data_IF_569585961374
#
_entry.id   IF_569585961374
#
_cell.length_a   1.000
_cell.length_b   1.000
_cell.length_c   1.000
_cell.angle_alpha   90.00
_cell.angle_beta   90.00
_cell.angle_gamma   90.00
#
_symmetry.space_group_name_H-M   'P 1'
#
loop_
_entity.id
_entity.type
_entity.pdbx_description
1 polymer ?
#
# COMPACT_ATOMS: atom_id res chain seq x y z
N UNK A 1 -4.83 -5.10 1.20
CA UNK A 1 -3.74 -6.05 1.04
C UNK A 1 -3.95 -7.38 2.47
N UNK A 2 -4.42 -8.23 1.27
CA UNK A 2 -5.05 -9.74 2.25
C UNK A 2 -4.18 -10.68 2.00
N UNK A 3 -4.93 -11.55 3.05
CA UNK A 3 -3.80 -12.86 2.99
C UNK A 3 -4.53 -13.93 2.37
N UNK A 4 -4.07 -14.70 1.77
CA UNK A 4 -4.74 -15.93 0.67
C UNK A 4 -4.42 -16.85 1.67
N UNK A 5 -5.16 -17.48 2.76
CA UNK A 5 -5.42 -18.37 3.72
C UNK A 5 -5.02 -19.48 3.26
N UNK A 6 -5.90 -20.29 2.01
CA UNK A 6 -5.69 -21.58 1.61
C UNK A 6 -4.67 -21.37 1.62
N UNK A 7 -3.78 -20.73 0.95
CA UNK A 7 -2.59 -20.69 0.09
C UNK A 7 -0.94 -20.41 0.90
N UNK A 8 -1.70 -20.23 2.19
CA UNK A 8 -0.55 -19.79 3.08
C UNK A 8 -0.57 -21.22 4.09
N UNK A 9 0.89 -21.20 4.38
CA UNK A 9 1.29 -22.55 5.34
C UNK A 9 2.01 -21.65 6.92
N UNK A 10 1.63 -22.13 7.74
CA UNK A 10 2.70 -22.24 8.79
C UNK A 10 2.28 -20.82 9.48
N UNK A 11 1.45 -19.95 9.49
CA UNK A 11 0.84 -19.15 10.00
C UNK A 11 -0.17 -19.23 10.76
N UNK A 12 -0.49 -18.25 12.25
CA UNK A 12 -1.52 -18.20 13.26
C UNK A 12 -2.06 -17.19 12.76
N UNK A 13 -3.39 -17.27 13.38
CA UNK A 13 -4.23 -16.02 14.10
C UNK A 13 -4.05 -14.60 13.01
N UNK A 14 -4.49 -14.79 11.66
CA UNK A 14 -4.37 -13.48 10.84
C UNK A 14 -5.02 -12.53 11.15
N UNK A 15 -4.77 -11.43 10.89
CA UNK A 15 -5.77 -10.04 11.63
C UNK A 15 -5.34 -8.95 10.49
N UNK A 16 -6.61 -8.65 9.92
CA UNK A 16 -6.47 -7.53 9.20
C UNK A 16 -7.61 -6.39 9.97
N UNK A 17 -7.15 -5.17 9.91
CA UNK A 17 -7.92 -3.99 10.04
C UNK A 17 -8.77 -3.28 9.12
N UNK A 18 -10.34 -3.31 9.09
CA UNK A 18 -10.48 -2.50 8.21
C UNK A 18 -10.26 -1.40 7.99
N UNK A 19 -10.04 -0.57 9.03
CA UNK A 19 -8.80 1.06 8.63
C UNK A 19 -8.11 1.16 8.53
N UNK A 20 -6.79 0.11 8.72
CA UNK A 20 -5.55 -0.05 8.11
C UNK A 20 -5.38 -0.80 7.01
N UNK A 21 -6.24 -0.47 5.65
CA UNK A 21 -5.96 -1.53 4.42
C UNK A 21 -4.72 -2.15 4.14
N UNK A 22 -3.78 -0.77 4.28
CA UNK A 22 -2.57 -1.81 4.03
C UNK A 22 -1.66 -2.29 4.56
N UNK A 23 -1.76 -3.02 5.94
CA UNK A 23 -1.09 -3.66 6.56
C UNK A 23 -2.03 -4.73 7.11
N UNK A 24 -1.26 -6.04 7.69
CA UNK A 24 -1.83 -7.82 8.13
C UNK A 24 -1.07 -8.03 9.20
N UNK A 25 -1.51 -8.92 9.88
CA UNK A 25 -0.42 -9.29 10.84
C UNK A 25 -0.82 -10.74 11.19
N UNK A 26 0.27 -11.14 11.52
CA UNK A 26 -0.25 -13.00 11.73
C UNK A 26 1.43 -13.47 12.92
N UNK A 27 0.74 -14.49 13.32
CA UNK A 27 1.94 -15.31 14.42
C UNK A 27 2.56 -16.48 13.22
N UNK A 28 3.61 -16.68 14.04
CA UNK A 28 4.20 -18.25 13.02
C UNK A 28 5.20 -18.73 14.68
N UNK A 29 5.40 -20.01 13.81
CA UNK A 29 6.46 -20.56 15.01
C UNK A 29 8.05 -20.56 14.08
N UNK A 30 9.18 -19.55 14.99
CA UNK A 30 10.26 -19.43 14.55
C UNK A 30 10.83 -21.04 14.33
N UNK A 31 10.57 -21.76 14.59
CA UNK A 31 11.39 -22.98 14.60
C UNK A 31 10.64 -24.08 13.53
N UNK A 32 9.95 -23.60 12.90
CA UNK A 32 9.23 -23.82 11.67
C UNK A 32 8.82 -23.16 10.24
N UNK A 33 9.19 -23.51 8.90
CA UNK A 33 9.23 -23.08 7.76
C UNK A 33 7.73 -21.99 7.89
N UNK A 34 7.31 -20.89 7.64
CA UNK A 34 5.80 -20.34 7.50
C UNK A 34 5.93 -19.40 5.48
N UNK A 35 5.26 -19.49 5.10
CA UNK A 35 5.05 -19.12 3.90
C UNK A 35 3.48 -18.13 3.50
N UNK A 36 3.80 -17.34 3.39
CA UNK A 36 2.43 -16.28 3.28
C UNK A 36 1.99 -15.67 1.84
N UNK A 37 1.12 -16.15 1.23
CA UNK A 37 0.18 -15.23 0.02
C UNK A 37 -0.37 -14.16 0.11
N UNK A 38 0.13 -13.27 -0.16
CA UNK A 38 -0.47 -11.87 -0.28
C UNK A 38 -1.21 -11.89 -1.69
N UNK A 39 -2.22 -10.98 -1.33
CA UNK A 39 -3.00 -9.73 -2.43
C UNK A 39 -2.89 -8.72 -2.51
N UNK A 40 -2.12 -7.89 -3.18
CA UNK A 40 -2.29 -6.38 -3.08
C UNK A 40 -3.37 -6.13 -4.50
N UNK A 41 -4.18 -5.48 -3.77
CA UNK A 41 -5.70 -4.91 -4.60
C UNK A 41 -5.46 -3.20 -5.34
N UNK A 42 -4.38 -3.15 -5.37
CA UNK A 42 -3.96 -1.87 -5.84
C UNK A 42 -3.16 -2.33 -7.01
N UNK A 43 -3.20 -1.33 -8.13
CA UNK A 43 -1.88 -1.28 -9.34
C UNK A 43 -1.14 -0.14 -9.52
N UNK A 44 0.60 -0.31 -9.34
CA UNK A 44 1.09 0.66 -9.72
C UNK A 44 0.59 2.29 -10.36
N UNK A 45 -0.19 2.10 -11.43
CA UNK A 45 -0.60 3.08 -12.33
C UNK A 45 -1.99 3.53 -11.73
N UNK A 46 -2.26 3.52 -10.76
CA UNK A 46 -3.79 3.96 -10.19
C UNK A 46 -3.41 5.43 -9.35
N UNK A 47 -2.15 5.48 -9.09
CA UNK A 47 -1.24 6.64 -8.26
C UNK A 47 -0.48 7.16 -9.34
N UNK A 48 -0.71 7.33 -10.43
CA UNK A 48 0.13 8.16 -11.61
C UNK A 48 -0.83 9.74 -11.66
N UNK A 49 -0.52 10.43 -11.68
CA UNK A 49 -1.18 11.31 -12.52
C UNK A 49 -1.85 11.60 -13.60
N UNK A 50 -1.77 11.24 -14.24
CA UNK A 50 -2.61 10.39 -15.68
C UNK A 50 -2.87 9.48 -16.02
N UNK A 51 -4.07 9.77 -16.13
CA UNK A 51 -5.09 7.98 -16.37
C UNK A 51 -5.20 7.94 -17.73
N UNK A 52 -4.35 8.66 -18.75
CA UNK A 52 -4.01 8.08 -19.88
C UNK A 52 -3.06 7.22 -19.93
N UNK A 53 -3.25 6.24 -20.69
CA UNK A 53 -2.15 5.41 -20.80
C UNK A 53 -0.65 5.78 -21.17
N UNK A 54 0.64 4.77 -20.72
CA UNK A 54 1.87 4.57 -21.18
C UNK A 54 2.82 5.70 -20.19
N UNK A 55 1.97 5.94 -18.46
CA UNK A 55 3.12 6.33 -17.90
C UNK A 55 3.51 5.24 -16.77
N UNK A 56 4.75 5.45 -16.40
CA UNK A 56 5.48 4.51 -15.88
C UNK A 56 4.72 4.53 -14.20
N UNK A 57 4.27 3.52 -13.67
CA UNK A 57 3.43 3.08 -12.37
C UNK A 57 4.12 3.73 -11.43
N UNK A 58 3.74 4.05 -10.11
CA UNK A 58 4.07 4.27 -8.73
C UNK A 58 4.93 3.03 -7.96
N UNK A 59 6.25 2.76 -7.89
CA UNK A 59 6.59 1.56 -7.11
C UNK A 59 5.64 1.65 -5.84
N UNK A 60 5.36 0.31 -5.47
CA UNK A 60 5.52 0.59 -4.01
C UNK A 60 6.31 -0.79 -2.90
N UNK A 61 6.00 -0.60 -2.04
CA UNK A 61 7.27 -1.28 -0.86
C UNK A 61 6.64 -2.16 0.02
N UNK A 62 7.10 -3.23 0.03
CA UNK A 62 6.33 -4.02 0.59
C UNK A 62 7.35 -4.19 1.99
N UNK A 63 6.58 -4.18 3.33
CA UNK A 63 7.47 -4.20 4.18
C UNK A 63 6.92 -5.28 5.06
N UNK A 64 7.91 -5.91 5.57
CA UNK A 64 7.67 -6.82 6.75
C UNK A 64 8.57 -6.85 8.40
N UNK A 65 7.88 -6.17 9.19
CA UNK A 65 8.77 -6.30 10.36
C UNK A 65 7.93 -7.00 11.32
N UNK A 66 8.84 -7.53 12.28
CA UNK A 66 8.97 -8.78 13.37
C UNK A 66 8.98 -8.36 14.91
N UNK A 67 7.91 -8.74 15.37
CA UNK A 67 7.91 -8.75 16.83
C UNK A 67 8.23 -9.57 17.87
N UNK A 68 8.81 -9.67 18.72
CA UNK A 68 8.13 -10.56 19.84
C UNK A 68 7.35 -10.48 20.66
N UNK A 69 6.80 -11.32 20.88
CA UNK A 69 5.52 -11.36 21.90
C UNK A 69 5.42 -12.01 23.36
N UNK A 70 4.96 -11.37 24.15
CA UNK A 70 5.06 -12.05 25.69
C UNK A 70 3.78 -13.18 25.84
N UNK A 71 3.80 -13.99 26.58
CA UNK A 71 2.70 -14.89 27.22
C UNK A 71 1.74 -14.67 27.06
N UNK A 72 1.07 -13.15 27.17
CA UNK A 72 -0.18 -12.63 26.79
C UNK A 72 -0.19 -12.25 25.86
N UNK A 73 0.44 -12.36 24.57
CA UNK A 73 0.12 -12.36 23.20
C UNK A 73 0.24 -10.40 22.46
N UNK A 74 1.34 -9.93 23.57
CA UNK A 74 1.10 -8.39 23.42
C UNK A 74 2.57 -8.34 22.53
N UNK A 75 2.66 -7.48 22.20
CA UNK A 75 3.83 -6.98 21.26
C UNK A 75 4.87 -6.49 22.06
N UNK A 76 6.11 -6.85 22.43
CA UNK A 76 6.99 -6.47 23.76
C UNK A 76 8.46 -5.75 23.20
N UNK A 77 8.67 -6.50 21.79
CA UNK A 77 9.71 -5.90 21.34
C UNK A 77 9.69 -5.94 19.43
N UNK A 78 10.40 -5.11 18.83
CA UNK A 78 10.74 -4.59 17.96
C UNK A 78 12.00 -5.68 17.04
N UNK A 79 12.28 -6.63 16.23
CA UNK A 79 13.15 -7.55 16.16
C UNK A 79 13.57 -7.26 14.76
N UNK A 80 13.24 -6.81 13.89
CA UNK A 80 14.25 -6.99 12.41
C UNK A 80 12.77 -6.07 11.68
N UNK A 81 13.42 -5.57 10.68
CA UNK A 81 12.43 -5.04 9.72
C UNK A 81 12.92 -5.38 7.76
N UNK A 82 12.83 -5.47 6.93
CA UNK A 82 12.96 -6.00 5.77
C UNK A 82 11.93 -5.30 4.72
N UNK A 83 12.70 -5.53 3.72
CA UNK A 83 11.68 -4.59 2.47
C UNK A 83 11.94 -5.05 0.81
N UNK A 84 11.29 -4.68 0.58
CA UNK A 84 11.69 -4.46 -1.08
C UNK A 84 10.40 -4.22 -2.16
N UNK A 85 10.95 -3.67 -3.28
CA UNK A 85 10.24 -2.20 -3.81
C UNK A 85 9.38 -3.47 -4.85
N UNK A 86 8.11 -3.27 -5.22
CA UNK A 86 7.31 -3.42 -6.29
C UNK A 86 6.34 -3.75 -7.29
N UNK A 87 6.13 -3.48 -8.14
CA UNK A 87 5.55 -3.55 -9.64
C UNK A 87 4.16 -4.05 -9.34
N UNK A 88 3.39 -3.48 -9.44
CA UNK A 88 1.78 -4.16 -9.43
C UNK A 88 0.92 -3.81 -10.89
N UNK A 89 0.86 -4.64 -11.69
CA UNK A 89 0.45 -4.41 -12.76
C UNK A 89 -1.04 -5.13 -12.88
N UNK A 90 -1.95 -5.04 -14.30
CA UNK A 90 -3.24 -5.79 -14.37
C UNK A 90 -2.77 -6.98 -14.79
N UNK A 91 -3.95 -8.13 -14.85
CA UNK A 91 -3.43 -9.74 -15.01
C UNK A 91 -2.75 -9.51 -16.24
N UNK A 92 -2.06 -10.53 -16.47
CA UNK A 92 -0.87 -10.99 -17.61
C UNK A 92 0.05 -9.43 -17.48
N UNK A 93 -0.04 -8.42 -17.03
CA UNK A 93 0.85 -7.48 -17.16
C UNK A 93 2.22 -7.46 -17.22
N UNK A 94 2.25 -7.77 -15.57
CA UNK A 94 3.61 -8.74 -14.89
C UNK A 94 4.73 -9.44 -16.30
N UNK A 95 3.73 -10.76 -16.13
CA UNK A 95 4.10 -11.10 -17.66
C UNK A 95 4.97 -10.79 -18.61
N UNK A 96 4.00 -9.96 -19.11
CA UNK A 96 4.49 -9.12 -20.52
C UNK A 96 5.50 -8.77 -20.21
N UNK A 97 5.60 -7.57 -19.66
CA UNK A 97 6.43 -6.66 -19.31
C UNK A 97 7.63 -7.49 -18.91
N UNK A 98 7.80 -8.62 -17.89
CA UNK A 98 9.00 -9.06 -18.19
C UNK A 98 9.19 -9.93 -19.40
N UNK A 99 8.44 -10.20 -20.57
CA UNK A 99 8.99 -10.72 -21.71
C UNK A 99 9.22 -9.36 -22.58
N UNK A 100 8.83 -8.43 -22.48
CA UNK A 100 9.47 -7.44 -22.78
C UNK A 100 11.09 -6.65 -22.58
N UNK A 101 11.07 -7.06 -21.26
CA UNK A 101 12.10 -6.28 -20.48
C UNK A 101 13.44 -7.14 -20.61
N UNK A 102 12.88 -8.78 -20.69
CA UNK A 102 14.14 -9.59 -21.68
C UNK A 102 14.72 -9.43 -22.68
N UNK A 103 13.40 -9.79 -23.77
CA UNK A 103 13.79 -9.05 -25.18
C UNK A 103 14.98 -7.54 -25.59
N UNK A 104 14.37 -7.23 -24.83
CA UNK A 104 14.95 -5.55 -24.83
C UNK A 104 16.42 -5.93 -23.96
N UNK A 105 16.61 -6.47 -23.34
CA UNK A 105 18.10 -7.38 -22.76
C UNK A 105 19.02 -7.70 -24.00
N UNK A 106 17.97 -8.59 -24.40
CA UNK A 106 18.46 -9.71 -25.10
C UNK A 106 19.25 -9.10 -26.62
N UNK A 107 18.88 -8.05 -27.01
CA UNK A 107 18.98 -7.17 -28.09
C UNK A 107 20.05 -6.10 -28.03
N UNK A 108 20.88 -6.10 -26.73
CA UNK A 108 22.04 -5.06 -26.36
C UNK A 108 23.33 -5.36 -26.54
N UNK A 109 24.18 -5.20 -26.60
CA UNK A 109 25.51 -5.29 -26.79
C UNK A 109 25.96 -6.18 -25.30
N UNK A 110 26.68 -6.96 -25.01
CA UNK A 110 27.73 -7.53 -23.79
C UNK A 110 27.51 -6.76 -22.87
N UNK A 111 28.88 -5.20 -23.02
CA UNK A 111 28.97 -4.47 -22.26
C UNK A 111 27.59 -3.53 -21.52
N UNK A 112 26.38 -3.61 -22.52
CA UNK A 112 25.62 -2.56 -21.83
C UNK A 112 24.90 -3.68 -21.60
N UNK A 113 24.21 -4.72 -21.42
CA UNK A 113 23.84 -6.15 -20.63
C UNK A 113 24.76 -6.10 -19.37
N UNK A 114 25.78 -6.01 -19.12
CA UNK A 114 26.29 -5.96 -17.87
C UNK A 114 25.77 -4.95 -16.83
N UNK A 115 25.37 -3.32 -17.56
CA UNK A 115 24.31 -2.10 -16.42
C UNK A 115 23.56 -2.83 -15.98
N UNK A 116 22.82 -3.96 -16.58
CA UNK A 116 21.16 -4.01 -15.85
C UNK A 116 21.44 -5.46 -14.64
N UNK A 117 20.33 -5.11 -13.74
CA UNK A 117 20.35 -5.71 -12.51
C UNK A 117 19.83 -7.61 -13.44
N UNK A 118 20.70 -8.42 -12.77
CA UNK A 118 20.12 -9.64 -13.28
C UNK A 118 19.07 -10.45 -12.74
N UNK A 119 18.39 -10.94 -13.54
CA UNK A 119 17.11 -11.48 -13.08
C UNK A 119 16.89 -12.91 -11.99
N UNK A 120 16.13 -12.64 -11.09
CA UNK A 120 16.03 -13.67 -9.95
C UNK A 120 14.66 -13.98 -10.23
N UNK A 121 14.82 -15.60 -9.32
CA UNK A 121 13.36 -16.02 -9.23
C UNK A 121 12.48 -16.16 -8.30
N UNK A 122 13.35 -15.68 -7.39
CA UNK A 122 12.93 -14.95 -5.59
C UNK A 122 13.93 -13.68 -5.63
N UNK A 123 13.09 -12.75 -5.35
CA UNK A 123 13.78 -11.79 -4.62
C UNK A 123 14.35 -11.47 -2.51
N UNK A 124 15.55 -11.32 -2.27
CA UNK A 124 15.92 -11.23 -0.94
C UNK A 124 15.04 -10.01 -0.72
N UNK A 125 14.39 -10.08 0.70
CA UNK A 125 14.14 -9.07 1.50
C UNK A 125 15.64 -8.14 1.83
N UNK A 126 15.32 -7.13 1.22
CA UNK A 126 16.49 -6.08 1.94
C UNK A 126 16.37 -5.83 3.49
N UNK A 127 17.12 -5.48 4.51
CA UNK A 127 17.14 -4.60 5.81
C UNK A 127 16.56 -3.34 5.57
N UNK A 128 15.93 -2.79 6.49
CA UNK A 128 15.52 -1.35 6.31
C UNK A 128 15.12 -0.57 7.88
N UNK A 129 15.23 0.50 7.98
CA UNK A 129 14.54 0.91 9.21
C UNK A 129 12.94 0.47 9.56
N UNK A 130 12.79 0.48 10.70
CA UNK A 130 11.39 0.02 10.68
C UNK A 130 10.40 1.20 10.40
N UNK A 131 9.21 0.88 10.78
CA UNK A 131 7.97 1.96 10.56
C UNK A 131 6.81 2.05 11.85
N UNK A 132 6.54 3.03 12.08
CA UNK A 132 7.24 4.89 11.18
C UNK A 132 8.24 4.87 11.51
N UNK A 133 9.49 5.47 10.39
CA UNK A 133 10.75 5.90 10.74
C UNK A 133 10.72 6.22 12.42
N UNK A 134 11.74 5.30 12.89
CA UNK A 134 12.03 6.06 14.66
C UNK A 134 12.68 7.12 14.27
N UNK A 135 11.78 7.63 15.04
CA UNK A 135 12.70 9.24 15.06
C UNK A 135 13.96 9.22 15.91
N UNK A 136 14.78 9.29 15.05
CA UNK A 136 16.24 9.54 15.60
C UNK A 136 16.20 10.65 16.67
N UNK A 137 16.15 10.39 17.54
CA UNK A 137 16.11 11.70 18.32
C UNK A 137 17.26 12.15 18.74
N UNK A 138 17.88 13.39 17.65
CA UNK A 138 18.49 14.02 17.75
C UNK A 138 17.78 15.12 17.65
N UNK A 139 17.75 15.73 18.96
CA UNK A 139 17.65 17.29 19.21
C UNK A 139 17.32 18.57 18.31
N UNK A 140 15.92 18.75 18.75
CA UNK A 140 15.58 19.99 18.35
C UNK A 140 14.79 20.03 15.93
N UNK A 141 13.60 20.19 16.53
CA UNK A 141 12.76 20.69 16.50
C UNK A 141 11.12 19.97 15.98
N UNK A 142 10.38 21.22 16.12
CA UNK A 142 9.18 21.10 16.14
C UNK A 142 8.16 20.35 14.67
N UNK A 143 7.08 19.05 14.83
CA UNK A 143 6.00 19.22 14.06
C UNK A 143 5.50 17.60 14.30
N UNK A 144 4.02 18.20 15.32
CA UNK A 144 3.81 16.82 15.91
C UNK A 144 2.52 15.78 15.27
N UNK A 145 3.39 15.07 14.41
CA UNK A 145 1.88 14.12 14.26
C UNK A 145 1.64 13.03 14.93
N UNK A 146 1.08 12.90 15.52
CA UNK A 146 0.13 11.96 16.66
C UNK A 146 0.76 10.55 16.24
N UNK A 147 1.67 9.99 17.13
CA UNK A 147 1.59 8.50 17.04
C UNK A 147 0.70 7.55 17.27
N UNK A 148 0.16 6.56 16.82
CA UNK A 148 -0.83 5.68 16.87
C UNK A 148 -0.60 5.24 17.92
N UNK A 149 -1.58 5.34 18.87
CA UNK A 149 -1.84 5.07 19.99
C UNK A 149 -2.35 3.54 20.12
N UNK A 150 -2.25 2.36 20.13
CA UNK A 150 -2.82 1.07 20.16
C UNK A 150 -3.78 0.89 21.39
N UNK A 151 -5.12 1.27 21.45
CA UNK A 151 -5.42 1.23 22.63
C UNK A 151 -7.29 0.41 22.51
N UNK A 152 -6.69 -0.92 23.13
CA UNK A 152 -7.65 -2.07 23.39
C UNK A 152 -9.03 -1.77 23.55
N UNK A 153 -10.09 -1.32 23.79
CA UNK A 153 -11.75 -1.52 23.63
C UNK A 153 -12.52 -0.73 22.83
N UNK A 154 -13.75 -0.91 22.90
CA UNK A 154 -14.45 -0.12 22.04
C UNK A 154 -15.57 0.53 23.18
N UNK A 155 -15.67 1.72 23.06
CA UNK A 155 -16.71 2.65 23.38
C UNK A 155 -17.76 2.71 22.43
N UNK A 156 -19.44 2.47 22.47
CA UNK A 156 -20.40 3.46 21.55
C UNK A 156 -20.61 4.68 21.48
N UNK A 157 -20.18 5.36 20.20
CA UNK A 157 -20.89 6.33 19.80
C UNK A 157 -22.36 6.68 20.01
N UNK A 158 -22.66 7.24 21.09
CA UNK A 158 -24.37 7.90 21.01
C UNK A 158 -24.40 9.15 20.15
N UNK A 159 -24.96 9.85 19.64
CA UNK A 159 -25.70 10.62 18.90
C UNK A 159 -26.88 10.89 20.01
N UNK A 160 -27.58 11.97 20.43
CA UNK A 160 -27.93 12.85 18.99
C UNK A 160 -28.53 14.22 19.78
N UNK A 161 -28.29 15.08 18.64
CA UNK A 161 -29.21 16.17 18.39
C UNK A 161 -29.08 17.73 19.06
N UNK A 162 -28.78 18.84 18.11
CA UNK A 162 -28.81 19.94 19.00
C UNK A 162 -28.44 21.56 17.34
N UNK A 163 -29.54 21.76 16.84
CA UNK A 163 -29.84 23.04 16.29
C UNK A 163 -28.88 24.27 16.33
N UNK A 164 -28.32 25.01 15.23
CA UNK A 164 -28.37 26.62 15.40
C UNK A 164 -28.16 26.69 14.04
N UNK A 165 -28.88 27.55 13.18
CA UNK A 165 -28.08 28.71 12.22
C UNK A 165 -27.82 29.85 12.33
N UNK A 166 -27.34 30.98 11.72
CA UNK A 166 -27.45 31.79 11.46
C UNK A 166 -27.27 32.84 10.06
N UNK A 167 -28.17 33.13 9.43
CA UNK A 167 -28.44 33.74 8.09
C UNK A 167 -27.84 34.81 8.09
N UNK A 168 -26.64 34.62 6.71
CA UNK A 168 -26.57 36.35 6.42
C UNK A 168 -26.66 36.32 5.25
N UNK A 169 -27.28 37.12 4.63
CA UNK A 169 -26.63 37.74 3.07
C UNK A 169 -25.88 37.85 2.61
N UNK A 170 -25.43 37.64 1.48
CA UNK A 170 -25.00 38.19 0.14
C UNK A 170 -24.87 38.15 -0.92
N UNK A 171 -25.65 38.37 -2.42
CA UNK A 171 -25.47 37.88 -3.34
C UNK A 171 -24.02 37.96 -3.91
N UNK A 172 -23.43 37.44 -5.10
CA UNK A 172 -22.96 37.44 -6.01
C UNK A 172 -22.98 36.12 -7.05
N UNK A 173 -24.17 36.04 -8.00
CA UNK A 173 -23.93 35.27 -9.65
C UNK A 173 -23.30 34.55 -10.18
N UNK A 174 -23.89 33.60 -10.51
CA UNK A 174 -23.18 32.04 -11.22
C UNK A 174 -23.95 32.18 -12.22
N UNK A 175 -23.17 32.06 -13.27
CA UNK A 175 -23.93 31.13 -14.61
C UNK A 175 -23.99 30.27 -14.99
N UNK A 176 -25.44 29.49 -14.76
CA UNK A 176 -25.73 27.86 -15.11
C UNK A 176 -25.52 27.83 -16.37
N UNK A 177 -25.24 26.31 -16.28
CA UNK A 177 -25.39 25.77 -17.56
C UNK A 177 -26.70 24.82 -17.83
N UNK A 178 -27.48 25.54 -18.96
CA UNK A 178 -28.77 24.61 -19.07
C UNK A 178 -28.51 23.70 -20.34
N UNK A 179 -28.74 22.39 -19.95
CA UNK A 179 -29.04 21.05 -21.10
C UNK A 179 -30.07 21.31 -22.04
N UNK A 180 -30.02 21.50 -23.52
CA UNK A 180 -30.81 21.28 -24.19
C UNK A 180 -30.61 20.12 -25.42
N UNK A 181 -31.81 19.22 -24.88
CA UNK A 181 -31.63 17.70 -25.36
C UNK A 181 -32.75 18.71 -26.95
N UNK A 182 -32.03 18.49 -28.26
CA UNK A 182 -33.24 17.57 -29.46
C UNK A 182 -32.67 17.29 -30.98
N UNK A 183 -33.45 16.41 -31.38
CA UNK A 183 -32.65 15.54 -32.59
C UNK A 183 -32.39 16.11 -33.55
N UNK A 184 -32.15 15.00 -34.96
CA UNK A 184 -32.73 15.05 -35.89
C UNK A 184 -32.56 15.83 -37.27
N UNK A 185 -31.54 15.23 -38.17
CA UNK A 185 -32.15 15.04 -39.99
C UNK A 185 -31.06 15.94 -40.59
N UNK A 186 -31.00 15.38 -41.57
CA UNK A 186 -30.30 15.20 -42.96
C UNK A 186 -30.72 16.29 -44.51
N UNK A 187 -30.08 16.71 -44.80
CA UNK A 187 -30.77 16.07 -46.43
C UNK A 187 -29.12 15.18 -47.22
#
# INVERSE_FOLDING_TARGET
>A
LDIDIPLSVGILEPRSDPLHLNTIEFVWDPLKNASVFIQVNCISTEFTPRKHGGEKGVPFRIQVDTFTTNEHGEYVEHVHSCSCQVKVFKPKGADRKLKTDKEKIDKKSPQDREKYQVFHETTLLKECSPWPDALNLSTHSSTSMPSPVYHSSPTPCCFPDGNCCPSQQAEVLMPGCSDHLLPSSSP
#
